data_IF_104551899596
#
_entry.id   IF_104551899596
#
_cell.length_a   1.000
_cell.length_b   1.000
_cell.length_c   1.000
_cell.angle_alpha   90.00
_cell.angle_beta   90.00
_cell.angle_gamma   90.00
#
_symmetry.space_group_name_H-M   'P 1'
#
loop_
_entity.id
_entity.type
_entity.pdbx_description
1 polymer ?
#
# COMPACT_ATOMS: atom_id res chain seq x y z
N UNK A 1 -0.04 34.38 -1.98
CA UNK A 1 -0.95 32.75 -2.61
C UNK A 1 -1.86 32.47 -1.49
N UNK A 2 -3.29 32.64 -2.59
CA UNK A 2 -4.09 32.27 -1.40
C UNK A 2 -4.77 30.96 -1.60
N UNK A 3 -4.47 30.31 -1.00
CA UNK A 3 -4.88 28.58 -1.07
C UNK A 3 -6.71 28.42 -0.84
N UNK A 4 -7.13 28.09 -2.09
CA UNK A 4 -8.31 28.24 -2.29
C UNK A 4 -8.78 26.68 -2.10
N UNK A 5 -9.48 26.21 -0.91
CA UNK A 5 -10.57 24.74 -0.89
C UNK A 5 -11.59 24.48 -1.73
N UNK A 6 -11.19 23.57 -2.74
CA UNK A 6 -11.60 22.69 -3.70
C UNK A 6 -11.74 21.77 -3.33
N UNK A 7 -12.95 21.12 -3.97
CA UNK A 7 -13.53 19.17 -3.65
C UNK A 7 -12.85 18.99 -4.32
N UNK A 8 -12.51 17.34 -4.36
CA UNK A 8 -11.86 16.62 -4.89
C UNK A 8 -12.11 16.40 -6.58
N UNK A 9 -13.78 16.17 -6.44
CA UNK A 9 -14.30 16.03 -7.62
C UNK A 9 -14.33 17.38 -9.06
N UNK A 10 -14.17 18.19 -7.85
CA UNK A 10 -13.84 19.74 -8.99
C UNK A 10 -12.77 20.28 -9.38
N UNK A 11 -11.59 19.52 -8.89
CA UNK A 11 -10.35 19.54 -9.00
C UNK A 11 -10.05 19.76 -10.21
N UNK A 12 -9.81 20.75 -11.43
CA UNK A 12 -9.41 20.83 -12.48
C UNK A 12 -8.21 19.71 -12.69
N UNK A 13 -8.28 18.48 -13.87
CA UNK A 13 -7.66 17.88 -14.16
C UNK A 13 -6.52 18.32 -15.51
N UNK A 14 -5.43 19.21 -14.91
CA UNK A 14 -4.50 19.35 -15.41
C UNK A 14 -3.07 19.00 -14.56
N UNK A 15 -1.76 19.11 -14.70
CA UNK A 15 -0.68 18.22 -14.59
C UNK A 15 -0.36 19.30 -13.09
N UNK A 16 -0.63 20.93 -13.20
CA UNK A 16 -0.12 22.01 -12.17
C UNK A 16 -1.02 21.46 -10.80
N UNK A 17 -2.47 21.59 -11.10
CA UNK A 17 -3.62 21.00 -9.85
C UNK A 17 -3.19 19.77 -9.45
N UNK A 18 -3.11 19.11 -10.33
CA UNK A 18 -3.08 17.32 -10.30
C UNK A 18 -1.34 17.74 -8.77
N UNK A 19 -0.52 17.97 -9.93
CA UNK A 19 0.63 18.00 -9.14
C UNK A 19 0.51 18.56 -7.35
N UNK A 20 0.01 19.54 -7.35
CA UNK A 20 -0.78 20.73 -5.91
C UNK A 20 -1.28 19.59 -5.24
N UNK A 21 -2.26 18.95 -5.40
CA UNK A 21 -3.12 17.80 -4.69
C UNK A 21 -2.22 16.33 -4.57
N UNK A 22 -0.65 16.68 -4.72
CA UNK A 22 0.02 15.76 -4.10
C UNK A 22 -0.39 14.28 -4.99
N UNK A 23 -0.57 13.99 -6.28
CA UNK A 23 -1.11 13.30 -7.68
C UNK A 23 -0.15 13.24 -8.33
N UNK A 24 -0.80 13.01 -9.61
CA UNK A 24 0.25 13.13 -10.87
C UNK A 24 -0.57 12.02 -12.09
N UNK A 25 -0.76 13.06 -12.80
CA UNK A 25 -1.32 12.28 -13.96
C UNK A 25 -0.45 11.42 -15.26
N UNK A 26 -0.11 10.12 -15.50
CA UNK A 26 0.46 9.61 -16.37
C UNK A 26 -0.26 9.52 -17.09
N UNK A 27 -0.73 8.34 -18.07
CA UNK A 27 -1.47 7.89 -18.98
C UNK A 27 -2.88 8.50 -18.95
N UNK A 28 -3.06 9.68 -17.94
CA UNK A 28 -4.46 9.50 -17.82
C UNK A 28 -5.34 8.43 -17.81
N UNK A 29 -5.20 7.17 -17.70
CA UNK A 29 -6.38 6.39 -17.02
C UNK A 29 -6.70 6.84 -15.78
N UNK A 30 -8.04 6.69 -15.46
CA UNK A 30 -8.69 6.75 -13.95
C UNK A 30 -9.38 5.69 -13.88
N UNK A 31 -9.18 4.69 -12.59
CA UNK A 31 -9.43 3.80 -12.11
C UNK A 31 -10.71 4.38 -10.84
N UNK A 32 -11.66 4.07 -10.71
CA UNK A 32 -12.56 4.13 -9.88
C UNK A 32 -13.11 2.58 -9.41
N UNK A 33 -12.54 2.74 -8.22
CA UNK A 33 -13.23 2.45 -7.25
C UNK A 33 -14.54 2.76 -6.43
N UNK A 34 -15.80 2.10 -6.00
CA UNK A 34 -16.35 2.37 -4.79
C UNK A 34 -16.79 2.08 -3.63
N UNK A 35 -17.12 1.94 -2.40
CA UNK A 35 -16.89 1.47 -1.27
C UNK A 35 -17.49 -0.32 -0.87
N UNK A 36 -17.40 -0.98 -1.82
CA UNK A 36 -17.51 -2.37 -1.70
C UNK A 36 -16.17 -3.38 -2.09
N UNK A 37 -15.09 -2.14 -2.30
CA UNK A 37 -13.85 -2.80 -2.41
C UNK A 37 -13.11 -2.43 -1.03
N UNK A 38 -12.60 -3.95 -0.98
CA UNK A 38 -11.25 -4.01 -0.02
C UNK A 38 -9.98 -2.71 -0.50
N UNK A 39 -9.54 -2.21 0.40
CA UNK A 39 -8.34 -1.09 -0.02
C UNK A 39 -6.95 -2.17 -0.24
N UNK A 40 -7.22 -2.94 0.92
CA UNK A 40 -5.85 -3.47 1.03
C UNK A 40 -5.80 -4.31 -0.04
N UNK A 41 -6.51 -4.95 -0.61
CA UNK A 41 -6.61 -6.04 -1.44
C UNK A 41 -6.74 -5.55 -2.10
N UNK A 42 -6.84 -4.34 -2.91
CA UNK A 42 -6.77 -3.74 -4.23
C UNK A 42 -4.90 -3.17 -4.40
N UNK A 43 -4.31 -2.58 -3.21
CA UNK A 43 -2.92 -2.76 -3.00
C UNK A 43 -1.94 -3.49 -3.04
N UNK A 44 -2.90 -4.80 -2.59
CA UNK A 44 -2.24 -6.35 -2.55
C UNK A 44 -2.26 -6.92 -4.06
N UNK A 45 -3.02 -6.63 -5.33
CA UNK A 45 -2.98 -6.59 -6.36
C UNK A 45 -1.92 -5.73 -7.21
N UNK A 46 -2.02 -4.16 -7.32
CA UNK A 46 -1.12 -3.53 -7.43
C UNK A 46 0.71 -3.20 -7.33
N UNK A 47 0.70 -4.00 -6.00
CA UNK A 47 1.72 -4.48 -5.65
C UNK A 47 2.58 -5.80 -5.91
N UNK A 48 1.74 -6.77 -6.38
CA UNK A 48 2.38 -7.77 -6.81
C UNK A 48 2.34 -7.95 -8.43
N UNK A 49 1.79 -6.79 -8.83
CA UNK A 49 1.67 -6.71 -10.72
C UNK A 49 3.69 -5.56 -10.11
N UNK A 50 4.03 -4.62 -9.93
CA UNK A 50 5.44 -3.78 -9.68
C UNK A 50 6.17 -5.07 -8.88
N UNK A 51 6.04 -6.12 -8.29
CA UNK A 51 7.27 -7.23 -7.79
C UNK A 51 7.08 -7.97 -8.95
N UNK A 52 6.11 -8.38 -9.95
CA UNK A 52 6.41 -9.17 -11.46
C UNK A 52 7.39 -8.47 -12.18
N UNK A 53 6.82 -6.93 -12.27
CA UNK A 53 7.60 -6.28 -13.66
C UNK A 53 9.04 -5.49 -13.48
N UNK A 54 9.43 -5.59 -12.28
CA UNK A 54 10.71 -5.45 -11.47
C UNK A 54 11.86 -5.80 -12.60
N UNK A 55 12.55 -5.46 -13.28
CA UNK A 55 13.43 -5.67 -13.91
C UNK A 55 14.54 -5.91 -13.16
N UNK A 56 14.99 -5.86 -11.59
CA UNK A 56 15.84 -6.63 -11.15
C UNK A 56 17.13 -5.46 -10.30
N UNK A 57 17.29 -4.48 -11.35
CA UNK A 57 18.56 -3.79 -11.85
C UNK A 57 19.14 -3.12 -10.08
N UNK A 58 17.72 -2.46 -9.87
CA UNK A 58 18.01 -1.72 -8.39
C UNK A 58 17.71 -2.45 -7.31
N UNK A 59 18.61 -2.28 -6.15
CA UNK A 59 18.53 -3.34 -4.94
C UNK A 59 17.10 -3.01 -4.46
N UNK A 60 17.15 -1.07 -4.35
CA UNK A 60 16.01 -0.99 -3.87
C UNK A 60 14.68 -1.11 -4.06
N UNK A 61 14.34 -1.29 -5.04
CA UNK A 61 13.30 -1.23 -6.26
C UNK A 61 13.29 -3.06 -6.13
N UNK A 62 14.15 -4.08 -6.31
CA UNK A 62 14.07 -5.58 -6.45
C UNK A 62 13.53 -5.76 -5.10
N UNK A 63 14.03 -6.01 -4.18
CA UNK A 63 13.89 -6.33 -2.88
C UNK A 63 12.85 -5.56 -2.14
N UNK A 64 12.33 -4.34 -2.52
CA UNK A 64 11.63 -3.31 -1.44
C UNK A 64 10.02 -3.64 -2.16
N UNK A 65 9.87 -3.88 -3.58
CA UNK A 65 8.94 -4.21 -4.35
C UNK A 65 8.07 -5.60 -3.90
N UNK A 66 9.26 -6.64 -3.76
CA UNK A 66 9.05 -8.04 -3.03
C UNK A 66 8.59 -7.94 -1.54
N UNK A 67 8.93 -7.13 -1.13
CA UNK A 67 9.13 -6.85 1.00
C UNK A 67 7.35 -6.53 0.81
N UNK A 68 7.16 -4.95 0.18
CA UNK A 68 6.03 -4.98 0.04
C UNK A 68 4.83 -5.97 -0.41
N UNK A 69 4.90 -6.72 -1.49
CA UNK A 69 3.67 -7.54 -2.05
C UNK A 69 3.51 -8.76 -1.05
N UNK A 70 5.25 -9.10 -0.54
CA UNK A 70 4.66 -10.01 0.63
C UNK A 70 3.83 -9.65 1.88
N UNK A 71 4.41 -7.95 2.19
CA UNK A 71 3.97 -7.77 3.42
C UNK A 71 2.02 -8.24 2.97
N UNK A 72 1.72 -7.45 1.43
CA UNK A 72 -0.14 -6.97 1.70
C UNK A 72 -0.57 -8.24 1.23
N UNK A 73 0.45 -9.35 0.54
CA UNK A 73 -0.25 -10.43 0.49
C UNK A 73 -0.42 -11.54 1.84
N UNK A 74 0.38 -11.31 3.09
CA UNK A 74 0.31 -11.76 4.06
C UNK A 74 -1.17 -10.87 4.83
N UNK A 75 -1.75 -9.73 4.71
CA UNK A 75 -2.48 -9.08 5.23
C UNK A 75 -4.06 -9.54 4.97
N UNK A 76 -3.62 -9.99 3.03
CA UNK A 76 -4.91 -10.26 2.64
C UNK A 76 -5.44 -11.76 2.73
N UNK A 77 -4.26 -12.57 3.71
CA UNK A 77 -4.39 -13.79 4.16
C UNK A 77 -4.71 -14.38 5.23
N UNK A 78 -5.25 -13.34 5.77
CA UNK A 78 -5.66 -13.20 7.45
C UNK A 78 -4.30 -13.40 8.46
N UNK A 79 -3.41 -12.64 8.17
CA UNK A 79 -1.85 -12.76 8.73
C UNK A 79 -0.98 -11.48 8.84
N UNK A 80 -2.25 -10.44 8.96
CA UNK A 80 -1.52 -9.11 9.00
C UNK A 80 -1.15 -8.92 10.17
N UNK A 81 -0.51 -7.56 10.57
CA UNK A 81 0.21 -7.06 11.67
C UNK A 81 -0.42 -5.81 11.87
N UNK A 82 -0.42 -5.12 13.00
CA UNK A 82 -1.15 -4.12 13.25
C UNK A 82 0.29 -2.95 12.76
N UNK A 83 1.30 -3.34 13.01
CA UNK A 83 2.51 -2.25 12.10
C UNK A 83 2.38 -2.35 10.81
N UNK A 84 2.11 -3.15 10.11
CA UNK A 84 2.12 -3.31 8.58
C UNK A 84 2.17 -2.15 7.51
N UNK A 85 1.43 -0.93 7.91
CA UNK A 85 0.84 0.19 7.06
C UNK A 85 2.29 1.06 7.47
N UNK A 86 2.94 1.37 8.69
CA UNK A 86 4.33 1.70 9.24
C UNK A 86 4.94 0.96 8.50
N UNK A 87 5.38 -0.46 8.22
CA UNK A 87 6.11 -1.29 7.37
C UNK A 87 6.18 -0.78 6.09
N UNK A 88 5.09 -1.07 5.24
CA UNK A 88 5.13 -0.67 4.08
C UNK A 88 5.52 0.80 3.67
N UNK A 89 4.93 1.79 4.43
CA UNK A 89 5.31 3.70 4.09
C UNK A 89 6.81 2.84 4.62
N UNK A 90 7.54 2.34 5.42
CA UNK A 90 9.04 2.68 5.52
C UNK A 90 10.04 2.30 4.45
N UNK A 91 9.54 1.38 3.86
CA UNK A 91 9.80 0.19 2.51
C UNK A 91 10.08 1.09 1.43
N UNK A 92 8.65 1.53 1.14
CA UNK A 92 8.21 2.36 -0.08
C UNK A 92 9.18 3.75 -0.24
N UNK A 93 9.36 4.38 1.14
CA UNK A 93 9.83 5.44 1.13
C UNK A 93 11.18 5.56 0.78
N UNK A 94 12.02 4.16 1.65
CA UNK A 94 13.86 4.00 0.78
C UNK A 94 13.89 3.46 -0.39
N UNK A 95 12.54 3.46 -1.35
CA UNK A 95 12.61 3.00 -2.28
C UNK A 95 12.90 4.42 -3.38
N UNK A 96 11.43 5.29 -3.04
CA UNK A 96 11.75 6.35 -3.82
C UNK A 96 12.91 7.30 -3.72
N UNK A 97 12.28 7.93 -5.37
CA UNK A 97 13.78 8.94 -5.14
C UNK A 97 15.58 7.77 -5.13
N UNK A 98 15.64 6.75 -4.97
CA UNK A 98 17.16 6.07 -5.11
C UNK A 98 17.41 4.40 -6.19
N UNK A 99 16.31 5.36 -7.22
CA UNK A 99 16.44 3.69 -7.90
C UNK A 99 16.72 4.88 -9.68
N UNK A 100 17.32 4.04 -10.82
CA UNK A 100 17.74 4.43 -11.54
C UNK A 100 16.69 4.93 -12.78
N UNK A 101 15.39 4.47 -12.40
CA UNK A 101 14.09 4.98 -13.19
C UNK A 101 12.81 4.69 -12.56
N UNK A 102 11.81 5.73 -13.20
CA UNK A 102 10.84 5.63 -12.75
C UNK A 102 10.23 5.04 -12.36
N UNK A 103 10.24 3.23 -12.38
CA UNK A 103 9.57 2.28 -11.92
C UNK A 103 9.50 2.07 -10.27
N UNK A 104 10.55 2.38 -9.92
CA UNK A 104 10.92 2.66 -8.23
C UNK A 104 9.93 3.79 -7.76
N UNK A 105 9.37 5.07 -8.61
CA UNK A 105 8.36 6.12 -8.04
C UNK A 105 6.88 5.05 -8.10
N UNK A 106 7.11 4.57 -9.33
CA UNK A 106 5.63 4.41 -9.66
C UNK A 106 5.52 3.25 -8.71
N UNK A 107 6.18 2.03 -8.36
CA UNK A 107 6.22 0.73 -7.45
C UNK A 107 5.57 1.20 -5.86
N UNK A 108 6.28 2.79 -5.09
CA UNK A 108 6.18 3.05 -4.15
C UNK A 108 4.80 4.02 -3.41
N UNK A 109 5.04 5.24 -4.48
CA UNK A 109 3.65 5.72 -4.63
C UNK A 109 2.08 5.39 -4.39
N UNK A 110 1.73 4.41 -5.30
CA UNK A 110 0.71 3.73 -4.49
C UNK A 110 0.81 3.48 -3.64
N UNK A 111 1.60 2.85 -2.61
CA UNK A 111 1.47 2.20 -1.28
C UNK A 111 1.95 3.75 -0.25
N UNK A 112 2.52 4.26 -0.60
CA UNK A 112 2.42 5.62 0.63
C UNK A 112 1.30 5.99 0.39
N UNK A 113 0.38 6.43 -1.17
CA UNK A 113 -0.92 7.36 -1.00
C UNK A 113 -2.16 6.00 -0.22
N UNK A 114 -1.97 5.35 -0.36
CA UNK A 114 -3.10 4.51 0.06
C UNK A 114 -3.02 4.12 1.45
N UNK A 115 -2.05 3.92 1.92
CA UNK A 115 -1.76 3.69 3.41
C UNK A 115 -1.69 5.04 4.41
N UNK A 116 -1.32 6.24 3.79
CA UNK A 116 -1.60 7.57 3.82
C UNK A 116 -3.34 7.72 4.25
N UNK A 117 -4.24 7.56 3.10
CA UNK A 117 -5.41 7.91 3.12
C UNK A 117 -6.16 6.94 4.00
N UNK A 118 -6.30 5.51 3.98
CA UNK A 118 -6.50 4.41 4.33
C UNK A 118 -5.68 3.89 5.93
N UNK A 119 -4.90 4.69 6.34
CA UNK A 119 -4.22 3.76 7.14
C UNK A 119 -5.29 3.18 8.39
N UNK A 120 -5.97 3.80 9.07
CA UNK A 120 -7.22 3.23 10.49
C UNK A 120 -7.44 1.76 9.75
N UNK A 121 -8.04 1.78 8.37
CA UNK A 121 -8.20 0.25 7.74
C UNK A 121 -7.00 -0.79 7.79
N UNK A 122 -5.54 -0.14 7.40
CA UNK A 122 -4.65 -1.05 7.26
C UNK A 122 -4.56 -1.64 8.97
N UNK A 123 -4.44 -0.46 9.59
CA UNK A 123 -4.14 -1.19 11.25
C UNK A 123 -5.49 -1.94 11.56
N UNK A 124 -6.92 -1.47 11.71
CA UNK A 124 -7.59 -2.37 12.09
C UNK A 124 -7.86 -3.72 11.40
N UNK A 125 -7.29 -4.00 10.16
CA UNK A 125 -7.14 -5.45 9.11
C UNK A 125 -6.31 -5.93 10.09
N UNK A 126 -4.92 -5.26 10.32
CA UNK A 126 -3.63 -6.17 11.07
C UNK A 126 -3.97 -6.58 12.85
N UNK A 127 -4.99 -5.47 13.34
CA UNK A 127 -5.18 -6.15 14.26
C UNK A 127 -5.96 -7.07 14.92
N UNK A 128 -7.00 -7.05 13.80
CA UNK A 128 -8.09 -8.18 13.90
C UNK A 128 -7.32 -9.49 13.42
N UNK A 129 -6.33 -9.27 12.62
CA UNK A 129 -5.64 -10.54 12.50
C UNK A 129 -4.90 -10.97 13.29
N UNK A 130 -4.02 -10.60 14.24
CA UNK A 130 -3.42 -10.00 15.32
C UNK A 130 -3.91 -11.23 16.32
N UNK A 131 -5.50 -10.54 16.83
CA UNK A 131 -6.16 -11.37 17.91
C UNK A 131 -6.65 -12.37 17.26
N UNK A 132 -7.26 -12.94 15.77
CA UNK A 132 -7.43 -14.47 15.39
C UNK A 132 -6.29 -15.38 15.91
N UNK A 133 -5.31 -14.72 15.18
CA UNK A 133 -4.04 -15.71 15.60
C UNK A 133 -4.16 -16.64 16.79
N UNK A 134 -3.94 -14.89 17.95
CA UNK A 134 -3.72 -15.44 19.36
C UNK A 134 -4.60 -16.44 19.87
N UNK A 135 -5.85 -16.27 19.39
CA UNK A 135 -6.87 -17.58 19.92
C UNK A 135 -6.38 -18.47 19.21
N UNK A 136 -6.48 -18.71 18.24
CA UNK A 136 -6.13 -19.81 17.66
C UNK A 136 -4.88 -20.58 17.77
N UNK A 137 -3.87 -20.06 18.80
CA UNK A 137 -2.42 -20.56 19.36
C UNK A 137 -2.95 -21.04 20.37
N UNK A 138 -3.73 -20.17 21.49
CA UNK A 138 -4.28 -20.75 22.41
C UNK A 138 -5.18 -22.18 23.00
N UNK A 139 -5.95 -22.12 21.70
CA UNK A 139 -6.44 -23.59 21.60
C UNK A 139 -5.76 -24.62 20.82
N UNK A 140 -4.62 -24.44 20.00
CA UNK A 140 -3.70 -25.62 20.05
C UNK A 140 -2.89 -26.18 21.23
N UNK A 141 -2.17 -24.78 22.07
CA UNK A 141 -1.85 -25.49 22.98
C UNK A 141 -3.02 -25.83 24.29
N UNK A 142 -4.03 -25.53 24.45
CA UNK A 142 -4.79 -26.60 25.25
C UNK A 142 -5.40 -27.58 24.39
N UNK A 143 -4.92 -27.75 23.51
CA UNK A 143 -4.97 -29.28 22.93
C UNK A 143 -4.01 -30.17 22.71
N UNK A 144 -2.78 -29.72 22.82
CA UNK A 144 -1.73 -30.63 22.82
C UNK A 144 -1.20 -30.74 24.48
N UNK A 145 -1.89 -30.27 25.66
CA UNK A 145 -1.52 -30.26 26.84
C UNK A 145 -2.29 -31.47 27.49
N UNK A 146 -3.56 -31.46 26.52
CA UNK A 146 -4.07 -32.99 26.81
C UNK A 146 -3.66 -34.18 26.32
#
# INVERSE_FOLDING_TARGET
>A
LESVEVDLLDLPYDFDSLMAAGTMSGSSAIIVMDDSVDIVEALANVSAFYAHESCGQCTPCREGSLWMSKALNRMTSGKGRKEDADYLTHIATNIQGRTICAFGEACSWPVLSFVKKFKDEFEARGAADEAAQLESNQKGAVNSAN
#
